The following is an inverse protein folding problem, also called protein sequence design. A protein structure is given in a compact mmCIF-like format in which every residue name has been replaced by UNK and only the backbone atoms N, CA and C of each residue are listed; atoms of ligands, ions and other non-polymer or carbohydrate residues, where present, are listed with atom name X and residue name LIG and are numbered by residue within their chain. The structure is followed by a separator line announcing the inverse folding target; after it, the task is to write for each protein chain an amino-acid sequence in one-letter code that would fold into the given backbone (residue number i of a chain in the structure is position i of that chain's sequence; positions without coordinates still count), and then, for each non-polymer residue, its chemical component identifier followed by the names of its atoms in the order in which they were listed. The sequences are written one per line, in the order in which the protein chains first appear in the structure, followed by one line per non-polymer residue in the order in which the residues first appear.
data_IF_208887091579
#
_entry.id   IF_208887091579
#
_cell.length_a   1.000
_cell.length_b   1.000
_cell.length_c   1.000
_cell.angle_alpha   90.00
_cell.angle_beta   90.00
_cell.angle_gamma   90.00
#
_symmetry.space_group_name_H-M   'P 1'
#
loop_
_entity.id
_entity.type
_entity.pdbx_description
1 polymer ?
#
# COMPACT_ATOMS: atom_id res chain seq x y z
N UNK A 1 -15.92 -5.48 27.73
CA UNK A 1 -15.50 -6.29 26.75
C UNK A 1 -15.65 -6.95 25.43
N UNK A 2 -17.25 -7.36 25.28
CA UNK A 2 -17.89 -7.61 24.04
C UNK A 2 -17.82 -6.64 22.83
N UNK A 3 -17.87 -5.38 23.06
CA UNK A 3 -17.59 -3.46 22.59
C UNK A 3 -16.51 -3.50 21.94
N UNK A 4 -15.35 -3.56 22.64
CA UNK A 4 -14.02 -3.27 22.26
C UNK A 4 -13.35 -4.29 21.55
N UNK A 5 -13.95 -5.84 21.23
CA UNK A 5 -13.48 -6.38 20.41
C UNK A 5 -13.93 -6.63 19.21
N UNK A 6 -14.98 -5.65 18.36
CA UNK A 6 -15.39 -5.45 16.82
C UNK A 6 -14.78 -4.11 16.42
N UNK A 7 -14.21 -3.27 17.89
CA UNK A 7 -13.85 -2.05 17.07
C UNK A 7 -12.22 -1.79 16.59
N UNK A 8 -11.27 -3.01 17.03
CA UNK A 8 -9.64 -2.96 16.56
C UNK A 8 -9.61 -4.13 16.61
N UNK A 9 -9.50 -4.58 15.73
CA UNK A 9 -8.30 -6.26 16.11
C UNK A 9 -7.04 -6.19 15.28
N UNK A 10 -6.73 -5.20 14.42
CA UNK A 10 -5.31 -5.44 13.58
C UNK A 10 -4.59 -4.04 13.75
N UNK A 11 -3.32 -3.96 13.54
CA UNK A 11 -2.97 -2.80 13.30
C UNK A 11 -2.04 -3.21 11.82
N UNK A 12 -2.13 -2.24 11.05
CA UNK A 12 -1.03 -2.66 10.01
C UNK A 12 -0.26 -1.22 9.98
N UNK A 13 1.41 -1.74 9.19
CA UNK A 13 1.79 -0.60 9.33
C UNK A 13 2.84 -0.42 8.13
N UNK A 14 3.09 0.77 7.97
CA UNK A 14 3.40 1.06 6.83
C UNK A 14 4.44 0.80 6.89
N UNK A 15 5.25 0.50 5.65
CA UNK A 15 6.75 -0.39 5.23
C UNK A 15 7.76 -0.22 6.25
N UNK A 16 8.07 -1.19 6.85
CA UNK A 16 8.56 -1.73 7.43
C UNK A 16 10.39 -1.98 7.85
N UNK A 17 10.02 -3.21 6.26
CA UNK A 17 11.39 -3.31 5.79
C UNK A 17 12.51 -2.71 5.53
N UNK A 18 13.92 -3.08 6.09
CA UNK A 18 14.65 -1.90 5.20
C UNK A 18 14.45 -1.27 3.83
N UNK A 19 14.40 -0.14 3.91
CA UNK A 19 13.89 0.79 2.62
C UNK A 19 15.83 2.08 3.09
N UNK A 20 16.05 2.62 1.48
CA UNK A 20 16.77 3.40 1.35
C UNK A 20 16.07 4.63 1.34
N UNK A 21 16.74 5.92 1.48
CA UNK A 21 16.73 7.52 2.00
C UNK A 21 16.90 7.83 0.02
N UNK A 22 16.04 8.31 -1.10
CA UNK A 22 16.03 8.43 -2.10
C UNK A 22 17.53 10.33 -1.72
N UNK A 23 18.24 10.03 -2.82
CA UNK A 23 19.54 11.04 -2.72
C UNK A 23 18.76 12.50 -2.96
N UNK A 24 17.62 13.08 -3.72
CA UNK A 24 17.13 14.58 -3.75
C UNK A 24 16.24 14.54 -2.32
N UNK A 25 15.96 13.55 -1.48
CA UNK A 25 15.80 14.23 0.07
C UNK A 25 16.81 14.62 0.87
N UNK A 26 17.58 13.42 0.79
CA UNK A 26 18.81 13.87 1.43
C UNK A 26 19.94 15.19 0.99
N UNK A 27 19.83 15.69 -0.32
CA UNK A 27 20.06 16.85 -0.62
C UNK A 27 19.39 17.74 0.19
N UNK A 28 18.12 17.63 0.56
CA UNK A 28 17.30 18.77 1.16
C UNK A 28 17.13 18.73 2.66
N UNK A 29 18.13 17.57 3.24
CA UNK A 29 17.91 17.32 4.61
C UNK A 29 16.75 16.69 4.96
N UNK A 30 16.17 16.02 4.03
CA UNK A 30 15.41 15.03 4.00
C UNK A 30 15.51 13.78 4.44
N UNK A 31 14.46 12.72 5.08
CA UNK A 31 14.33 11.36 4.55
C UNK A 31 13.10 10.93 4.89
N UNK A 32 12.74 9.43 3.46
CA UNK A 32 11.87 8.86 3.55
C UNK A 32 10.66 8.36 4.37
N UNK A 33 9.94 8.93 4.58
CA UNK A 33 8.47 8.72 5.99
C UNK A 33 8.09 7.58 5.87
N UNK A 34 7.69 7.50 4.22
CA UNK A 34 6.59 6.51 4.46
C UNK A 34 7.39 5.03 3.77
N UNK A 35 8.42 4.96 3.56
CA UNK A 35 9.26 4.09 3.13
C UNK A 35 8.84 2.51 1.98
N UNK A 36 8.64 3.39 1.06
CA UNK A 36 8.08 2.79 -0.31
C UNK A 36 9.29 2.34 -0.59
N UNK A 37 10.29 2.36 -0.38
CA UNK A 37 11.62 2.28 -1.11
C UNK A 37 12.16 1.14 -0.73
N UNK A 38 11.96 0.06 -0.55
CA UNK A 38 12.37 -1.08 0.33
C UNK A 38 13.91 -1.63 -0.90
N UNK A 39 14.94 -2.00 -0.38
CA UNK A 39 16.06 -2.91 -0.28
C UNK A 39 16.12 -3.99 0.27
N UNK A 40 16.17 -4.38 1.63
CA UNK A 40 16.15 -5.54 2.36
C UNK A 40 15.00 -6.04 2.93
N UNK A 41 14.54 -7.33 2.39
CA UNK A 41 13.50 -7.32 2.39
C UNK A 41 13.00 -8.58 3.63
N UNK A 42 14.27 -8.87 4.35
CA UNK A 42 13.88 -9.61 5.42
C UNK A 42 15.12 -9.14 6.44
N UNK A 43 14.50 -7.56 6.65
CA UNK A 43 14.93 -7.05 8.29
C UNK A 43 13.81 -5.80 8.47
N UNK A 44 13.31 -5.41 9.43
CA UNK A 44 13.32 -3.95 9.61
C UNK A 44 13.86 -2.79 9.70
N UNK A 45 13.49 -1.69 9.07
CA UNK A 45 14.45 -0.74 8.82
C UNK A 45 15.70 -0.14 10.28
N UNK A 46 16.26 0.06 10.07
CA UNK A 46 17.55 -0.01 11.16
C UNK A 46 17.27 1.37 11.89
N UNK A 47 16.97 2.29 11.28
CA UNK A 47 16.48 3.40 12.05
C UNK A 47 15.24 3.43 12.79
N UNK A 48 14.69 2.47 12.54
CA UNK A 48 12.74 2.48 13.80
C UNK A 48 13.89 1.74 14.73
N UNK A 49 15.04 1.07 14.88
CA UNK A 49 15.74 0.84 16.33
C UNK A 49 15.86 1.82 17.63
N UNK A 50 15.58 1.97 18.47
CA UNK A 50 16.54 2.60 19.68
C UNK A 50 17.62 1.93 20.30
N UNK A 51 17.65 0.67 19.98
CA UNK A 51 18.81 0.05 20.72
C UNK A 51 20.10 -0.12 19.98
N UNK A 52 20.03 0.28 19.10
CA UNK A 52 21.27 0.12 18.42
C UNK A 52 21.46 -0.29 17.09
N UNK A 53 22.37 -0.63 16.18
CA UNK A 53 22.56 -0.53 14.73
C UNK A 53 23.24 -1.78 14.45
N UNK A 54 23.32 -2.84 14.59
CA UNK A 54 24.16 -4.40 14.90
C UNK A 54 22.62 -5.29 14.67
N UNK A 55 21.88 -4.97 14.61
CA UNK A 55 20.88 -6.36 14.31
C UNK A 55 19.28 -6.31 15.08
N UNK A 56 19.89 -5.56 16.76
CA UNK A 56 18.96 -5.46 17.64
C UNK A 56 17.88 -4.83 17.05
N UNK A 57 17.24 -4.23 16.16
CA UNK A 57 16.26 -4.08 15.65
C UNK A 57 14.99 -5.28 15.15
N UNK A 58 15.62 -6.56 15.11
CA UNK A 58 14.76 -7.77 14.86
C UNK A 58 14.72 -8.20 16.49
N UNK A 59 14.86 -7.78 17.36
CA UNK A 59 14.68 -8.36 18.84
C UNK A 59 13.91 -7.29 19.23
N UNK A 60 13.31 -5.72 18.75
CA UNK A 60 12.74 -4.66 19.07
C UNK A 60 11.39 -5.13 18.44
N UNK A 61 11.40 -4.89 16.64
CA UNK A 61 9.98 -6.07 16.23
C UNK A 61 9.63 -6.88 16.93
N UNK A 62 10.28 -8.02 17.51
CA UNK A 62 9.73 -9.17 17.68
C UNK A 62 9.15 -9.09 19.48
N UNK A 63 9.75 -8.01 19.82
CA UNK A 63 9.02 -7.77 21.38
C UNK A 63 7.73 -6.79 21.11
N UNK A 64 7.64 -5.53 20.16
CA UNK A 64 6.34 -5.12 19.68
C UNK A 64 5.67 -5.42 19.04
N UNK A 65 5.49 -7.07 18.20
CA UNK A 65 4.62 -7.60 17.38
C UNK A 65 3.96 -8.70 18.59
N UNK A 66 4.89 -9.06 20.20
CA UNK A 66 4.68 -9.78 21.02
C UNK A 66 3.46 -9.00 21.97
N UNK A 67 3.74 -7.75 22.35
CA UNK A 67 2.89 -6.66 23.19
C UNK A 67 1.48 -6.54 22.18
N UNK A 68 1.63 -6.53 20.70
CA UNK A 68 0.13 -6.51 20.37
C UNK A 68 -0.19 -7.53 20.37
N UNK A 69 -0.18 -8.81 20.18
CA UNK A 69 -0.52 -9.95 20.58
C UNK A 69 -1.08 -10.09 21.95
N UNK A 70 -0.57 -9.58 22.73
CA UNK A 70 -0.73 -9.50 24.29
C UNK A 70 -2.06 -8.56 24.47
N UNK A 71 -2.23 -7.52 23.61
CA UNK A 71 -3.46 -7.06 24.09
C UNK A 71 -4.35 -7.38 23.30
N UNK A 72 -4.50 -8.09 22.35
CA UNK A 72 -5.56 -9.17 21.67
C UNK A 72 -5.47 -8.78 20.21
N UNK A 73 -4.71 -7.58 19.39
CA UNK A 73 -4.48 -6.93 18.33
C UNK A 73 -3.25 -7.84 17.22
N UNK A 74 -3.69 -8.17 16.47
CA UNK A 74 -2.92 -8.55 15.08
C UNK A 74 -2.08 -7.34 14.27
N UNK A 75 -1.18 -8.02 13.55
CA UNK A 75 0.01 -7.12 12.96
C UNK A 75 0.17 -7.79 11.81
N UNK A 76 0.10 -6.54 11.12
CA UNK A 76 -0.47 -6.28 9.36
C UNK A 76 0.94 -5.72 8.76
N UNK A 77 1.58 -6.16 8.07
CA UNK A 77 2.71 -5.55 7.41
C UNK A 77 2.29 -4.87 5.88
N UNK A 78 2.34 -3.62 5.54
CA UNK A 78 2.82 -2.99 4.38
C UNK A 78 4.10 -3.62 3.77
N UNK A 79 3.64 -4.28 2.34
CA UNK A 79 5.26 -4.84 2.00
C UNK A 79 5.29 -4.34 0.44
N UNK A 80 6.24 -4.30 -0.19
CA UNK A 80 6.74 -3.32 -1.07
C UNK A 80 7.59 -4.53 -2.04
N UNK A 81 6.84 -5.58 -2.68
CA UNK A 81 7.71 -6.51 -3.21
C UNK A 81 7.39 -6.10 -5.17
N UNK A 82 6.68 -4.81 -5.10
CA UNK A 82 6.69 -4.54 -6.90
C UNK A 82 7.77 -3.96 -7.41
N UNK A 83 8.55 -3.40 -6.76
CA UNK A 83 9.74 -2.33 -6.94
C UNK A 83 10.98 -2.51 -6.54
N UNK A 84 11.72 -1.74 -5.98
CA UNK A 84 13.12 -1.55 -5.63
C UNK A 84 13.72 -0.34 -5.50
N UNK A 85 14.43 0.14 -4.18
CA UNK A 85 15.22 1.58 -4.19
C UNK A 85 16.15 1.48 -4.98
N UNK A 86 16.52 0.43 -6.22
CA UNK A 86 17.05 0.97 -7.32
C UNK A 86 17.04 1.69 -8.74
N UNK A 87 15.89 2.17 -8.46
CA UNK A 87 15.30 2.98 -9.46
C UNK A 87 15.26 2.60 -10.71
N UNK A 88 15.42 3.46 -11.73
CA UNK A 88 15.93 3.48 -13.23
C UNK A 88 16.83 3.50 -13.83
N UNK A 89 17.13 2.49 -14.87
CA UNK A 89 18.43 2.65 -15.66
C UNK A 89 19.44 3.75 -15.44
N UNK A 90 19.58 4.65 -14.34
CA UNK A 90 20.28 5.84 -13.96
C UNK A 90 19.97 5.80 -12.50
N UNK A 91 19.52 4.90 -11.71
CA UNK A 91 19.43 4.89 -10.46
C UNK A 91 20.92 3.80 -10.04
N UNK A 92 21.04 3.62 -8.75
CA UNK A 92 22.02 3.40 -8.10
C UNK A 92 22.05 1.82 -8.26
N UNK A 93 23.24 1.51 -7.99
CA UNK A 93 23.37 -0.29 -8.19
C UNK A 93 24.11 -0.25 -6.58
N UNK A 94 22.33 -1.18 -6.40
CA UNK A 94 22.86 -1.43 -4.40
C UNK A 94 22.63 -2.87 -4.22
N UNK A 95 21.79 -3.73 -4.91
CA UNK A 95 21.60 -4.90 -4.86
C UNK A 95 21.10 -5.80 -5.55
N UNK A 96 20.29 -6.00 -6.91
CA UNK A 96 19.91 -6.99 -7.79
C UNK A 96 20.29 -6.72 -8.93
N UNK A 97 20.10 -5.09 -9.52
CA UNK A 97 20.98 -4.74 -10.87
C UNK A 97 22.51 -5.11 -10.66
N UNK A 98 23.62 -5.21 -9.43
CA UNK A 98 24.59 -5.70 -9.43
C UNK A 98 24.90 -7.35 -9.11
N UNK A 99 23.81 -8.17 -8.98
CA UNK A 99 23.36 -9.19 -8.82
C UNK A 99 23.53 -10.08 -10.24
N UNK A 100 22.38 -9.63 -10.42
CA UNK A 100 21.94 -10.17 -12.13
C UNK A 100 20.12 -9.44 -12.66
N UNK A 101 20.91 -8.27 -12.98
CA UNK A 101 19.53 -7.38 -13.62
C UNK A 101 18.85 -8.14 -14.27
N UNK A 102 18.74 -8.96 -15.26
CA UNK A 102 17.93 -9.21 -15.84
C UNK A 102 17.17 -10.92 -15.60
N UNK A 103 17.62 -10.98 -14.55
CA UNK A 103 16.89 -12.57 -13.55
C UNK A 103 16.28 -11.47 -12.89
N UNK A 104 16.15 -10.37 -12.25
CA UNK A 104 14.96 -9.80 -11.22
C UNK A 104 14.40 -8.77 -11.64
N UNK A 105 14.81 -7.77 -12.56
CA UNK A 105 14.19 -6.67 -13.10
C UNK A 105 13.21 -7.26 -14.55
N UNK A 106 12.12 -6.44 -14.25
CA UNK A 106 11.40 -6.41 -16.09
C UNK A 106 12.33 -5.47 -16.59
N UNK A 107 12.86 -5.61 -17.84
CA UNK A 107 13.56 -4.94 -19.10
C UNK A 107 12.73 -4.90 -20.11
N UNK A 108 12.63 -3.68 -20.75
CA UNK A 108 11.93 -3.45 -21.86
C UNK A 108 12.32 -4.20 -23.22
N UNK A 109 11.69 -4.92 -23.93
CA UNK A 109 11.13 -5.91 -25.09
C UNK A 109 12.25 -4.65 -25.96
N UNK A 110 13.38 -5.84 -26.56
CA UNK A 110 13.94 -4.85 -27.44
C UNK A 110 15.12 -4.03 -27.06
N UNK A 111 15.13 -3.57 -25.50
CA UNK A 111 15.80 -2.47 -24.78
C UNK A 111 16.33 -2.53 -24.01
N UNK A 112 17.06 -3.53 -23.44
CA UNK A 112 17.19 -4.18 -22.48
C UNK A 112 18.11 -3.19 -21.37
N UNK A 113 18.35 -1.88 -21.74
CA UNK A 113 19.00 -0.73 -20.79
C UNK A 113 18.00 -0.34 -20.04
N UNK A 114 16.49 -0.03 -20.56
CA UNK A 114 15.32 0.44 -19.84
C UNK A 114 14.45 -0.90 -19.09
N UNK A 115 14.11 0.22 -18.26
CA UNK A 115 12.84 -1.06 -16.79
C UNK A 115 11.35 -0.44 -17.93
N UNK A 116 10.87 -1.95 -17.83
CA UNK A 116 9.36 -1.78 -17.78
C UNK A 116 8.65 -1.56 -16.34
N UNK A 117 8.17 -0.21 -16.14
CA UNK A 117 8.30 0.44 -14.88
C UNK A 117 6.37 0.44 -14.84
N UNK A 118 5.84 -0.15 -13.75
CA UNK A 118 4.07 0.07 -14.04
C UNK A 118 3.94 0.68 -12.79
N UNK A 119 4.58 1.20 -11.25
CA UNK A 119 4.50 1.51 -10.43
C UNK A 119 5.23 3.02 -9.94
N UNK A 120 5.76 3.74 -11.17
CA UNK A 120 6.01 4.96 -11.18
C UNK A 120 7.16 5.40 -10.13
N UNK A 121 8.00 4.30 -10.04
CA UNK A 121 9.11 4.33 -9.22
C UNK A 121 10.46 3.96 -10.03
N UNK A 122 10.68 3.94 -11.81
CA UNK A 122 11.39 3.74 -12.18
C UNK A 122 11.85 1.81 -12.87
N UNK A 123 11.57 1.24 -11.77
CA UNK A 123 11.48 -0.45 -12.04
C UNK A 123 10.56 -0.85 -11.54
N UNK A 124 10.18 -2.19 -12.01
CA UNK A 124 9.42 -3.34 -11.50
C UNK A 124 9.89 -4.46 -11.36
N UNK A 125 9.84 -5.54 -10.52
CA UNK A 125 10.62 -6.84 -10.18
C UNK A 125 9.70 -8.01 -11.59
N UNK A 126 10.36 -8.57 -11.94
CA UNK A 126 9.97 -9.48 -12.86
C UNK A 126 9.52 -10.58 -11.79
N UNK A 127 7.85 -10.85 -12.08
CA UNK A 127 7.07 -11.82 -11.50
C UNK A 127 6.66 -12.84 -12.58
N UNK A 128 7.28 -13.25 -13.48
CA UNK A 128 7.76 -14.83 -14.25
C UNK A 128 8.83 -15.29 -13.82
N UNK A 129 10.22 -14.49 -12.97
CA UNK A 129 11.47 -15.23 -12.75
C UNK A 129 11.12 -15.80 -11.52
N UNK A 130 11.52 -17.72 -11.43
CA UNK A 130 11.49 -18.13 -10.24
C UNK A 130 12.31 -17.47 -9.01
N UNK A 131 13.37 -16.64 -9.77
CA UNK A 131 13.87 -16.30 -8.24
C UNK A 131 13.72 -15.23 -7.58
N UNK A 132 12.79 -13.89 -8.49
CA UNK A 132 12.17 -12.98 -7.56
C UNK A 132 11.06 -13.82 -7.10
N UNK A 133 10.21 -14.75 -7.43
CA UNK A 133 9.24 -15.15 -6.60
C UNK A 133 9.68 -15.88 -5.14
N UNK A 134 10.64 -16.30 -5.56
CA UNK A 134 11.28 -17.98 -4.16
C UNK A 134 11.74 -16.53 -3.28
N UNK A 135 12.32 -15.12 -4.12
CA UNK A 135 12.73 -14.36 -3.04
C UNK A 135 11.59 -13.87 -2.06
N UNK A 136 10.59 -13.61 -2.57
CA UNK A 136 9.26 -12.80 -2.24
C UNK A 136 8.70 -13.77 -1.32
N UNK A 137 8.33 -14.81 -1.76
CA UNK A 137 7.98 -15.91 -0.74
C UNK A 137 8.81 -16.56 0.73
N UNK A 138 9.89 -16.72 0.29
CA UNK A 138 11.23 -16.57 1.46
C UNK A 138 11.00 -15.53 2.28
N UNK A 139 11.33 -14.45 2.03
CA UNK A 139 10.25 -13.61 2.55
C UNK A 139 8.61 -13.26 3.46
N UNK A 140 7.92 -13.44 2.50
CA UNK A 140 6.93 -13.43 3.55
C UNK A 140 6.41 -14.93 4.26
N UNK A 141 7.37 -16.02 3.92
CA UNK A 141 7.29 -16.65 5.31
C UNK A 141 8.08 -16.75 6.26
N UNK A 142 9.40 -15.65 6.20
CA UNK A 142 10.17 -15.59 7.29
C UNK A 142 9.20 -14.33 8.05
N UNK A 143 8.95 -13.51 7.51
CA UNK A 143 8.20 -12.67 8.75
C UNK A 143 6.89 -13.31 8.99
N UNK A 144 6.13 -14.10 8.85
CA UNK A 144 5.30 -15.21 9.00
C UNK A 144 5.89 -16.03 10.35
N UNK A 145 7.13 -17.07 10.08
CA UNK A 145 7.64 -17.73 10.77
C UNK A 145 8.52 -17.21 12.11
N UNK A 146 8.79 -16.46 11.70
CA UNK A 146 10.13 -15.45 12.15
C UNK A 146 9.86 -14.45 13.29
N UNK A 147 9.25 -13.29 12.75
CA UNK A 147 8.99 -12.27 13.06
C UNK A 147 7.22 -12.45 13.69
N UNK A 148 6.52 -13.58 12.96
CA UNK A 148 5.15 -13.27 13.88
C UNK A 148 3.89 -12.95 13.62
N UNK A 149 4.27 -12.16 12.25
CA UNK A 149 2.87 -11.08 11.43
C UNK A 149 1.86 -11.76 11.04
N UNK A 150 0.77 -11.73 11.31
CA UNK A 150 -0.40 -11.89 10.90
C UNK A 150 -1.20 -11.65 9.83
N UNK A 151 -0.49 -11.10 9.22
CA UNK A 151 -0.83 -10.49 7.48
C UNK A 151 -0.25 -9.61 6.42
N UNK A 152 -0.29 -9.53 5.60
CA UNK A 152 0.08 -8.41 4.86
C UNK A 152 -0.76 -7.61 4.17
N UNK A 153 -0.49 -6.25 3.73
CA UNK A 153 -0.80 -5.31 2.43
C UNK A 153 0.06 -5.14 1.88
N UNK A 154 -0.38 -5.44 0.57
CA UNK A 154 0.99 -5.48 -0.89
C UNK A 154 0.33 -4.14 -1.84
N UNK A 155 1.36 -3.77 -1.47
CA UNK A 155 1.73 -2.34 -2.54
C UNK A 155 1.35 -2.81 -4.05
N UNK A 156 0.88 -2.07 -4.75
CA UNK A 156 0.79 -2.03 -5.92
C UNK A 156 0.39 -3.55 -6.69
N UNK A 157 -0.66 -4.11 -5.92
CA UNK A 157 -0.39 -5.71 -6.13
C UNK A 157 -1.12 -6.13 -7.75
N UNK A 158 -1.41 -5.48 -8.30
CA UNK A 158 -1.66 -5.55 -9.87
C UNK A 158 -0.34 -5.52 -10.78
N UNK A 159 0.59 -5.11 -10.30
CA UNK A 159 1.83 -5.07 -10.91
C UNK A 159 2.96 -6.52 -10.47
N UNK A 160 2.20 -7.06 -9.47
CA UNK A 160 2.39 -8.62 -8.73
C UNK A 160 2.00 -9.49 -9.74
N UNK A 161 0.89 -9.07 -10.07
CA UNK A 161 -0.21 -9.80 -10.87
C UNK A 161 0.25 -10.02 -12.67
N UNK A 162 1.29 -8.64 -13.08
CA UNK A 162 1.76 -8.85 -14.45
C UNK A 162 2.95 -9.77 -14.45
N UNK A 163 2.75 -10.84 -15.38
CA UNK A 163 3.36 -11.83 -15.82
C UNK A 163 4.44 -11.13 -16.99
N UNK A 164 3.01 -10.54 -17.91
CA UNK A 164 3.53 -9.96 -19.45
C UNK A 164 3.05 -8.14 -19.35
N UNK A 165 1.95 -8.10 -19.86
CA UNK A 165 2.20 -6.61 -20.20
C UNK A 165 0.58 -6.29 -18.82
N UNK A 166 -0.09 -7.24 -19.38
CA UNK A 166 -1.75 -7.43 -19.12
C UNK A 166 -1.78 -8.04 -17.50
N UNK A 167 -2.62 -7.74 -16.60
CA UNK A 167 -2.89 -8.27 -15.25
C UNK A 167 -3.38 -9.77 -15.64
N UNK A 168 -2.67 -10.99 -15.29
CA UNK A 168 -3.25 -11.96 -14.94
C UNK A 168 -3.74 -12.35 -13.54
N UNK A 169 -5.11 -12.87 -13.86
CA UNK A 169 -5.46 -13.22 -12.02
C UNK A 169 -5.23 -15.11 -11.93
N UNK A 170 -4.34 -15.67 -12.76
CA UNK A 170 -4.02 -16.78 -13.03
C UNK A 170 -2.45 -16.40 -13.19
N UNK A 171 -1.90 -15.71 -12.85
CA UNK A 171 -0.77 -15.29 -12.87
C UNK A 171 0.41 -16.41 -11.25
N UNK A 172 1.48 -16.63 -11.40
CA UNK A 172 2.39 -17.51 -11.11
C UNK A 172 2.67 -17.34 -9.63
N UNK A 173 2.40 -15.78 -9.17
CA UNK A 173 2.41 -15.15 -7.58
C UNK A 173 1.01 -15.44 -7.12
N UNK A 174 -0.23 -15.46 -7.39
CA UNK A 174 -1.34 -16.00 -7.11
C UNK A 174 -1.30 -17.33 -6.83
N UNK A 175 -1.21 -18.32 -7.43
CA UNK A 175 -1.17 -19.45 -7.17
C UNK A 175 0.43 -19.95 -6.48
N UNK A 176 1.09 -18.93 -6.11
CA UNK A 176 2.34 -19.95 -5.37
C UNK A 176 2.04 -18.96 -3.78
N UNK A 177 1.58 -18.45 -3.34
CA UNK A 177 0.97 -17.43 -2.61
C UNK A 177 -0.62 -18.52 -1.35
N UNK A 178 -1.23 -18.72 -2.58
CA UNK A 178 -2.36 -19.16 -2.41
C UNK A 178 -1.90 -21.46 -1.98
N UNK A 179 -1.13 -21.41 -2.54
CA UNK A 179 -1.03 -23.04 -2.25
C UNK A 179 0.65 -23.16 -1.19
N UNK A 180 0.88 -22.20 -0.74
CA UNK A 180 1.72 -22.16 0.11
C UNK A 180 1.22 -22.47 1.56
N UNK A 181 1.69 -23.09 2.14
CA UNK A 181 1.09 -23.57 3.70
C UNK A 181 1.27 -22.94 4.81
N UNK A 182 2.05 -21.67 4.57
CA UNK A 182 2.38 -20.65 5.71
C UNK A 182 1.90 -19.69 4.97
N UNK A 183 1.77 -18.96 3.98
CA UNK A 183 1.29 -17.56 3.82
C UNK A 183 -0.12 -17.90 3.38
N UNK A 184 -0.81 -19.18 3.16
CA UNK A 184 -2.21 -18.88 3.11
C UNK A 184 -2.84 -18.68 4.07
N UNK A 185 -2.36 -19.03 5.00
CA UNK A 185 -3.22 -18.85 6.38
C UNK A 185 -3.06 -17.27 7.18
N UNK A 186 -2.62 -16.65 6.67
CA UNK A 186 -2.34 -15.25 7.24
C UNK A 186 -3.18 -14.19 6.20
N UNK A 187 -4.12 -13.13 7.08
CA UNK A 187 -4.41 -11.97 5.55
C UNK A 187 -3.96 -11.65 5.02
N UNK A 188 -4.66 -11.67 3.94
CA UNK A 188 -3.60 -10.93 2.62
C UNK A 188 -4.70 -9.91 1.85
N UNK A 189 -4.09 -8.85 1.79
CA UNK A 189 -4.80 -7.70 1.15
C UNK A 189 -4.41 -6.77 0.65
N UNK A 190 -4.88 -6.94 -0.89
CA UNK A 190 -4.35 -5.96 -2.18
C UNK A 190 -4.36 -4.71 -1.78
N UNK A 191 -3.55 -4.08 -2.27
CA UNK A 191 -3.71 -2.41 -2.90
C UNK A 191 -4.15 -2.71 -4.87
N UNK A 192 -5.54 -3.00 -5.10
CA UNK A 192 -5.82 -3.63 -6.48
C UNK A 192 -5.62 -2.78 -7.62
N UNK A 193 -4.59 -1.78 -7.58
CA UNK A 193 -4.57 -0.96 -8.30
C UNK A 193 -2.97 -1.21 -8.52
N UNK A 194 -2.05 -0.30 -10.10
CA UNK A 194 -0.94 -0.04 -10.21
C UNK A 194 -0.98 1.47 -11.46
N UNK A 195 0.04 1.63 -12.07
CA UNK A 195 0.11 2.44 -12.90
C UNK A 195 -0.12 1.83 -14.58
N UNK A 196 0.09 0.91 -14.98
CA UNK A 196 -0.11 0.04 -15.99
C UNK A 196 -1.38 0.44 -16.32
N UNK A 197 -1.32 0.07 -17.68
CA UNK A 197 -2.30 0.01 -18.30
C UNK A 197 -3.62 -1.31 -18.28
N UNK A 198 -4.73 -1.12 -17.76
CA UNK A 198 -5.79 -1.66 -17.21
C UNK A 198 -4.97 -2.26 -15.48
N UNK A 199 -4.28 -1.16 -15.00
CA UNK A 199 -4.03 -1.20 -13.23
C UNK A 199 -5.03 -1.30 -12.43
N UNK A 200 -6.28 -1.04 -13.27
CA UNK A 200 -7.44 -0.79 -11.74
C UNK A 200 -8.03 -2.08 -11.63
N UNK A 201 -7.78 -2.75 -10.64
CA UNK A 201 -8.54 -4.53 -10.51
C UNK A 201 -9.12 -4.21 -9.49
N UNK A 202 -10.08 -3.49 -8.90
CA UNK A 202 -10.87 -3.77 -7.62
C UNK A 202 -12.42 -4.47 -7.94
N UNK A 203 -12.13 -5.43 -7.15
CA UNK A 203 -13.09 -6.94 -7.20
C UNK A 203 -12.07 -8.15 -8.28
N UNK A 204 -11.12 -7.90 -8.81
CA UNK A 204 -10.68 -8.84 -9.94
C UNK A 204 -9.77 -9.74 -8.79
N UNK A 205 -9.37 -9.62 -7.45
CA UNK A 205 -8.51 -10.74 -6.75
C UNK A 205 -8.61 -11.71 -6.38
N UNK A 206 -8.19 -13.05 -5.90
CA UNK A 206 -8.57 -14.48 -5.68
C UNK A 206 -9.33 -14.12 -4.43
N UNK A 207 -10.38 -15.61 -4.24
CA UNK A 207 -11.12 -15.40 -3.29
C UNK A 207 -10.61 -15.33 -1.98
N UNK A 208 -9.54 -15.78 -1.39
CA UNK A 208 -8.56 -15.49 -0.22
C UNK A 208 -8.08 -14.11 0.08
N UNK A 209 -8.61 -13.17 -1.05
CA UNK A 209 -7.74 -12.02 -0.77
C UNK A 209 -8.85 -11.13 -0.29
N UNK A 210 -8.23 -9.87 0.60
CA UNK A 210 -9.30 -8.91 0.63
C UNK A 210 -8.46 -7.64 -0.10
N UNK A 211 -9.56 -6.65 -0.53
CA UNK A 211 -8.53 -5.16 -1.41
C UNK A 211 -8.86 -4.58 -0.19
N UNK A 212 -8.09 -2.94 -0.35
CA UNK A 212 -8.62 -1.46 -0.52
C UNK A 212 -9.59 -1.24 -0.96
N UNK A 213 -10.59 -1.22 -0.71
CA UNK A 213 -12.10 -0.54 -1.37
C UNK A 213 -12.05 0.72 -2.49
N UNK A 214 -10.90 0.91 -3.05
CA UNK A 214 -11.57 2.11 -3.88
C UNK A 214 -12.44 3.28 -4.32
N UNK A 215 -13.71 2.21 -4.68
CA UNK A 215 -14.75 2.73 -4.91
C UNK A 215 -15.65 3.04 -3.71
N UNK A 216 -15.40 2.12 -2.54
CA UNK A 216 -15.81 2.70 -1.50
C UNK A 216 -15.52 4.31 -0.88
N UNK A 217 -14.03 4.49 -1.09
CA UNK A 217 -13.56 5.41 -1.00
C UNK A 217 -14.13 7.05 -1.26
N UNK A 218 -14.56 6.87 -2.71
CA UNK A 218 -14.81 7.54 -3.46
C UNK A 218 -15.84 7.71 -3.66
N UNK A 219 -16.63 6.98 -3.45
CA UNK A 219 -18.15 7.19 -3.58
C UNK A 219 -18.51 7.96 -1.96
N UNK A 220 -18.32 7.23 -0.68
CA UNK A 220 -18.13 7.74 0.33
C UNK A 220 -18.07 9.33 0.41
N UNK A 221 -16.39 9.78 -0.17
CA UNK A 221 -16.20 11.24 -0.05
C UNK A 221 -17.19 11.77 -0.94
N UNK A 222 -17.53 11.46 -2.37
CA UNK A 222 -18.41 12.04 -2.83
C UNK A 222 -20.06 12.19 -2.18
N UNK A 223 -20.35 11.60 -1.74
CA UNK A 223 -21.64 11.58 -0.83
C UNK A 223 -21.85 12.77 0.15
N UNK A 224 -20.20 12.67 0.80
CA UNK A 224 -20.39 13.47 1.98
C UNK A 224 -20.22 14.96 1.52
N UNK A 225 -19.51 15.08 -0.03
CA UNK A 225 -19.69 16.65 -0.07
C UNK A 225 -20.64 16.72 -1.49
N UNK A 226 -22.15 16.15 -1.29
CA UNK A 226 -23.01 16.26 -2.04
C UNK A 226 -22.82 16.37 -3.18
N UNK A 227 -21.99 15.52 -3.90
CA UNK A 227 -22.22 15.52 -5.30
C UNK A 227 -23.66 14.77 -6.02
N UNK A 228 -23.90 15.32 -6.37
CA UNK A 228 -25.62 14.27 -7.22
C UNK A 228 -25.62 13.25 -7.74
N UNK A 229 -26.56 12.41 -7.73
CA UNK A 229 -27.11 11.28 -8.04
C UNK A 229 -25.96 10.03 -7.29
N UNK A 230 -24.93 10.51 -5.99
CA UNK A 230 -24.39 9.56 -5.42
C UNK A 230 -25.17 8.23 -4.46
N UNK A 231 -26.32 8.82 -4.16
CA UNK A 231 -26.74 7.63 -3.29
C UNK A 231 -26.96 5.95 -3.58
N UNK A 232 -27.26 5.81 -5.01
CA UNK A 232 -27.81 4.57 -5.20
C UNK A 232 -26.00 3.81 -5.08
N UNK A 233 -24.71 4.38 -5.87
CA UNK A 233 -23.54 4.08 -5.61
C UNK A 233 -23.58 3.62 -4.11
N UNK A 234 -23.53 4.36 -3.40
CA UNK A 234 -23.23 4.90 -1.52
C UNK A 234 -24.24 3.57 -0.74
N UNK A 235 -25.53 3.45 -1.83
CA UNK A 235 -25.92 2.29 -0.75
C UNK A 235 -25.21 1.05 -1.20
N UNK A 236 -24.88 1.11 -2.27
CA UNK A 236 -24.47 -0.46 -3.15
C UNK A 236 -23.01 -0.73 -1.88
N UNK A 237 -22.11 0.29 -1.40
CA UNK A 237 -20.79 0.29 -1.10
C UNK A 237 -20.85 -0.09 0.49
N UNK A 238 -22.09 0.60 1.30
CA UNK A 238 -22.62 0.32 2.54
C UNK A 238 -22.86 -1.75 2.78
N UNK A 239 -23.53 -1.77 1.84
CA UNK A 239 -24.09 -3.43 1.71
C UNK A 239 -23.34 -3.98 1.36
N UNK A 240 -21.86 -3.69 1.31
CA UNK A 240 -20.45 -4.80 0.99
C UNK A 240 -20.54 -4.59 -0.53
N UNK A 241 -20.34 -4.09 -1.04
CA UNK A 241 -20.12 -4.12 -2.69
C UNK A 241 -20.13 -5.26 -3.22
N UNK A 242 -21.52 -6.06 -3.55
CA UNK A 242 -21.44 -7.10 -3.95
C UNK A 242 -21.51 -7.27 -5.11
N UNK A 243 -21.59 -6.27 -6.39
CA UNK A 243 -21.40 -5.95 -7.74
C UNK A 243 -19.91 -6.25 -7.83
N UNK A 244 -19.09 -5.79 -6.81
CA UNK A 244 -17.38 -5.74 -6.76
C UNK A 244 -17.40 -7.70 -6.50
N UNK A 245 -17.65 -8.24 -5.70
CA UNK A 245 -17.26 -9.65 -5.17
C UNK A 245 -18.31 -10.57 -5.07
N UNK A 246 -19.50 -10.47 -5.12
CA UNK A 246 -20.58 -11.52 -5.40
C UNK A 246 -20.34 -12.27 -6.46
N UNK A 247 -19.62 -11.63 -7.68
CA UNK A 247 -19.83 -12.23 -9.14
C UNK A 247 -18.95 -13.45 -9.00
N UNK A 248 -17.44 -13.00 -8.23
CA UNK A 248 -16.36 -14.04 -7.62
C UNK A 248 -16.56 -14.63 -6.64
N UNK A 249 -17.94 -14.48 -6.16
CA UNK A 249 -17.99 -15.87 -5.03
C UNK A 249 -17.88 -15.23 -3.95
N UNK A 250 -17.45 -13.92 -3.35
CA UNK A 250 -16.53 -13.18 -2.59
C UNK A 250 -17.51 -13.15 -1.87
N UNK A 251 -17.24 -12.63 -0.33
CA UNK A 251 -18.22 -12.43 0.71
C UNK A 251 -18.02 -10.72 0.86
N UNK A 252 -18.88 -10.18 1.66
CA UNK A 252 -18.52 -8.46 2.04
C UNK A 252 -17.21 -8.19 2.74
N UNK A 253 -16.62 -9.32 3.73
CA UNK A 253 -15.39 -9.19 4.12
C UNK A 253 -14.29 -9.27 3.15
N UNK A 254 -14.47 -9.15 2.00
CA UNK A 254 -13.43 -9.28 0.96
C UNK A 254 -13.23 -7.56 1.03
N UNK A 255 -14.13 -6.84 1.26
CA UNK A 255 -13.75 -5.26 1.01
C UNK A 255 -13.37 -4.70 2.12
N UNK A 256 -11.22 -4.11 2.02
CA UNK A 256 -11.37 -3.46 3.42
C UNK A 256 -11.90 -2.04 2.35
N UNK A 257 -12.87 -1.28 3.78
CA UNK A 257 -13.36 -0.10 3.67
C UNK A 257 -12.71 0.94 4.46
N UNK A 258 -12.45 2.13 3.45
CA UNK A 258 -11.38 2.87 4.37
C UNK A 258 -11.97 4.70 3.56
N UNK A 259 -11.63 5.56 4.31
CA UNK A 259 -11.89 6.90 3.60
C UNK A 259 -10.47 7.57 3.37
N UNK A 260 -9.74 7.10 4.06
CA UNK A 260 -7.90 8.01 4.01
C UNK A 260 -7.07 7.13 4.42
N UNK A 261 -5.89 6.86 3.71
CA UNK A 261 -4.93 6.07 3.75
C UNK A 261 -3.52 7.48 4.02
N UNK A 262 -2.39 6.97 4.15
CA UNK A 262 -1.19 6.84 4.15
C UNK A 262 -1.12 7.97 2.72
N UNK A 263 -1.48 7.86 1.55
CA UNK A 263 -1.68 8.81 0.46
C UNK A 263 -2.82 9.85 0.60
N UNK A 264 -2.62 10.94 -0.52
CA UNK A 264 -3.92 11.46 -0.09
C UNK A 264 -3.91 12.47 1.34
N UNK A 265 -5.38 13.00 1.19
CA UNK A 265 -5.81 13.81 2.42
C UNK A 265 -5.32 13.00 3.48
N UNK A 266 -5.62 13.80 4.55
CA UNK A 266 -6.34 13.49 6.11
C UNK A 266 -7.38 13.47 5.97
N UNK A 267 -7.83 13.07 7.71
CA UNK A 267 -9.55 13.35 7.42
C UNK A 267 -9.57 15.20 7.30
N UNK A 268 -8.95 15.55 7.90
CA UNK A 268 -9.23 17.14 8.38
C UNK A 268 -8.80 17.77 6.92
N UNK A 269 -7.78 17.70 5.84
CA UNK A 269 -7.44 18.07 4.97
C UNK A 269 -8.90 17.94 3.69
N UNK A 270 -9.32 16.96 4.19
CA UNK A 270 -10.72 16.40 3.33
C UNK A 270 -11.74 17.44 3.53
N UNK A 271 -11.89 18.02 4.46
CA UNK A 271 -12.97 19.00 4.69
C UNK A 271 -12.23 20.67 4.81
N UNK A 272 -10.74 20.58 4.61
CA UNK A 272 -10.82 21.93 4.78
C UNK A 272 -9.84 22.65 3.36
N UNK A 273 -9.59 21.86 2.64
CA UNK A 273 -9.11 22.09 1.43
C UNK A 273 -10.05 21.04 0.11
N UNK A 274 -9.77 22.00 -0.92
CA UNK A 274 -9.71 21.41 -2.52
C UNK A 274 -8.60 21.11 -2.93
N UNK A 275 -7.56 21.93 -2.56
CA UNK A 275 -6.66 21.44 -3.54
C UNK A 275 -5.14 21.39 -2.92
N UNK A 276 -4.25 20.14 -3.17
CA UNK A 276 -3.34 19.82 -2.41
C UNK A 276 -2.59 20.99 -2.31
N UNK A 277 -1.72 21.20 -0.89
CA UNK A 277 -0.30 22.17 -0.55
C UNK A 277 0.83 21.68 -0.14
N UNK A 278 1.62 20.87 -0.94
CA UNK A 278 2.98 20.72 -0.88
C UNK A 278 3.95 21.17 -1.30
N UNK A 279 3.92 22.20 -1.40
CA UNK A 279 5.08 23.42 -1.78
C UNK A 279 6.21 23.05 -1.18
N UNK A 280 5.96 22.62 0.44
CA UNK A 280 7.35 22.16 1.52
C UNK A 280 7.95 21.17 0.80
N UNK A 281 7.47 20.29 0.47
CA UNK A 281 8.52 19.07 -0.33
C UNK A 281 9.36 20.01 -1.08
N UNK A 282 9.47 20.65 -1.99
CA UNK A 282 10.24 21.33 -2.78
C UNK A 282 10.00 20.73 -4.11
N UNK A 283 9.31 20.32 -4.68
CA UNK A 283 8.89 19.45 -5.60
C UNK A 283 7.66 19.74 -6.88
N UNK A 284 7.35 21.84 -6.47
CA UNK A 284 6.78 22.84 -7.29
C UNK A 284 4.89 21.74 -7.05
N UNK A 285 4.43 21.40 -6.10
CA UNK A 285 3.33 21.05 -5.87
C UNK A 285 3.00 19.96 -6.94
N UNK A 286 3.98 19.03 -7.27
CA UNK A 286 3.43 17.92 -8.72
C UNK A 286 3.25 16.25 -7.58
N UNK A 287 4.15 16.32 -6.27
CA UNK A 287 3.74 14.88 -5.31
C UNK A 287 2.42 15.22 -4.94
N UNK A 288 1.97 13.87 -4.53
CA UNK A 288 0.72 13.74 -4.12
C UNK A 288 -0.53 13.69 -4.76
N UNK A 289 -1.59 12.75 -4.23
CA UNK A 289 -2.88 12.88 -5.42
C UNK A 289 -3.65 14.31 -5.65
N UNK A 290 -3.66 14.47 -6.56
CA UNK A 290 -4.50 15.59 -7.20
C UNK A 290 -6.42 15.95 -7.04
N UNK A 291 -6.61 14.92 -6.76
CA UNK A 291 -8.46 14.27 -6.74
C UNK A 291 -8.61 14.02 -5.43
N UNK A 292 -8.41 14.45 -4.38
CA UNK A 292 -8.77 13.83 -3.05
C UNK A 292 -10.65 13.84 -2.89
N UNK A 293 -10.97 14.42 -3.79
CA UNK A 293 -12.33 14.63 -3.56
C UNK A 293 -12.86 15.04 -1.92
N UNK A 294 -12.26 16.22 -1.87
CA UNK A 294 -12.37 17.09 -0.58
C UNK A 294 -13.57 17.91 -0.95
N UNK A 295 -13.80 19.20 0.23
CA UNK A 295 -14.52 20.34 -0.07
C UNK A 295 -13.79 21.00 1.06
N UNK A 296 -13.74 22.48 0.98
CA UNK A 296 -12.81 23.32 2.22
C UNK A 296 -14.07 23.62 3.09
N UNK A 297 -15.30 23.76 2.41
CA UNK A 297 -16.58 24.02 3.40
C UNK A 297 -16.88 25.47 3.47
N UNK A 298 -16.39 26.47 2.48
CA UNK A 298 -16.03 27.70 2.12
C UNK A 298 -14.67 28.58 2.26
N UNK A 299 -13.88 27.47 2.94
CA UNK A 299 -12.36 28.39 3.01
C UNK A 299 -11.69 27.73 2.77
N UNK A 300 -10.72 28.09 2.03
CA UNK A 300 -9.31 27.11 2.13
C UNK A 300 -8.46 27.12 2.68
N UNK A 301 -8.32 25.89 3.69
CA UNK A 301 -6.94 26.37 4.74
C UNK A 301 -7.92 26.65 6.05
N UNK A 302 -6.98 26.64 6.93
CA UNK A 302 -7.56 26.88 8.82
C UNK A 302 -7.86 27.66 7.92
N UNK A 303 -9.23 28.02 9.38
CA UNK A 303 -9.97 29.41 9.37
C UNK A 303 -10.79 29.65 10.94
N UNK A 304 -10.97 30.35 11.34
CA UNK A 304 -11.69 31.15 12.27
C UNK A 304 -13.16 31.35 12.20
N UNK A 305 -13.58 30.99 11.17
CA UNK A 305 -15.01 31.50 10.64
C UNK A 305 -15.91 30.15 11.75
N UNK A 306 -16.71 30.51 12.33
CA UNK A 306 -17.65 29.44 12.95
C UNK A 306 -18.46 28.66 12.27
N UNK A 307 -18.89 29.20 11.65
CA UNK A 307 -20.06 28.42 10.45
C UNK A 307 -19.14 27.60 9.51
N UNK A 308 -18.17 27.86 9.32
CA UNK A 308 -17.23 27.17 8.49
C UNK A 308 -16.56 25.62 8.83
N UNK A 309 -16.19 26.08 10.58
CA UNK A 309 -15.97 24.95 11.49
C UNK A 309 -16.57 23.78 11.43
N UNK A 310 -18.43 24.74 11.73
CA UNK A 310 -19.52 23.56 12.43
C UNK A 310 -19.67 22.55 11.04
N UNK A 311 -19.65 23.77 10.03
CA UNK A 311 -19.96 22.29 8.53
C UNK A 311 -18.44 21.35 8.51
N UNK A 312 -17.69 21.36 8.54
CA UNK A 312 -16.11 20.76 8.66
C UNK A 312 -16.68 20.25 9.65
N UNK A 313 -16.97 20.27 10.86
CA UNK A 313 -16.80 19.15 11.66
C UNK A 313 -18.45 18.25 11.27
N UNK A 314 -19.44 18.67 11.04
CA UNK A 314 -20.48 17.70 10.51
C UNK A 314 -19.74 17.04 9.00
N UNK A 315 -19.34 17.14 8.42
CA UNK A 315 -18.48 16.27 7.56
C UNK A 315 -17.58 15.40 7.64
N UNK A 316 -16.65 15.87 8.53
CA UNK A 316 -15.38 15.03 8.94
C UNK A 316 -16.09 13.55 10.13
#
# INVERSE_FOLDING_TARGET
RQRQMCIRDSIELMPIHQFVNDSFLQEKGLSNYWGYNTIGFFAPHNAYSSSGERGEQVNEFKSMVKAYHHAGMEVILDVVYNHTAEGNHMGPTLSFKGIDNASYYRLVEGDQQHYFDTTGTGNSLLMRSPHALQLITDSLRYWVTEMHVDGFRFDLAATLARQFQEVDKLSAFFDIVEQDPIISRVKLIAEPWDLGSGGYQVGGFPSSWSEWNGRYRDTVRDFWRSQPSTLPEFASRLMGSSDLYQVNGRRPVASVNFITAHDGFTMNDLVSYNEKHNEANGEGNRDGESNNRSWNCGVEGPTNIPDVNDLSLIHI
#
